data_IF_613749258000
#
_entry.id   IF_613749258000
#
_cell.length_a   1.000
_cell.length_b   1.000
_cell.length_c   1.000
_cell.angle_alpha   90.00
_cell.angle_beta   90.00
_cell.angle_gamma   90.00
#
_symmetry.space_group_name_H-M   'P 1'
#
loop_
_entity.id
_entity.type
_entity.pdbx_description
1 polymer ?
#
# COMPACT_ATOMS: atom_id res chain seq x y z
N UNK A 1 -46.71 -9.26 -14.72
CA UNK A 1 -45.98 -7.89 -13.89
C UNK A 1 -44.56 -8.38 -12.55
N UNK A 2 -45.05 -9.49 -12.01
CA UNK A 2 -44.25 -10.02 -11.02
C UNK A 2 -43.05 -10.04 -11.82
N UNK A 3 -42.24 -10.65 -12.65
CA UNK A 3 -41.04 -11.08 -13.73
C UNK A 3 -40.18 -10.03 -13.80
N UNK A 4 -40.79 -8.91 -14.37
CA UNK A 4 -40.47 -7.31 -14.20
C UNK A 4 -40.03 -6.42 -13.04
N UNK A 5 -40.61 -7.06 -12.34
CA UNK A 5 -40.18 -6.47 -10.61
C UNK A 5 -38.75 -7.21 -10.57
N UNK A 6 -38.58 -8.75 -10.30
CA UNK A 6 -37.69 -9.22 -10.09
C UNK A 6 -36.19 -9.11 -10.83
N UNK A 7 -36.62 -8.52 -12.46
CA UNK A 7 -35.67 -8.44 -13.29
C UNK A 7 -35.12 -6.60 -12.57
N UNK A 8 -35.80 -6.44 -12.23
CA UNK A 8 -35.29 -4.54 -11.32
C UNK A 8 -34.57 -5.07 -10.55
N UNK A 9 -35.37 -5.50 -9.27
CA UNK A 9 -34.84 -6.05 -8.31
C UNK A 9 -32.99 -6.84 -8.68
N UNK A 10 -32.99 -7.32 -9.44
CA UNK A 10 -31.69 -7.83 -9.21
C UNK A 10 -30.39 -6.91 -10.29
N UNK A 11 -31.00 -6.11 -11.68
CA UNK A 11 -30.41 -4.65 -12.08
C UNK A 11 -29.60 -3.75 -10.68
N UNK A 12 -31.08 -3.39 -9.67
CA UNK A 12 -30.29 -2.99 -8.89
C UNK A 12 -28.89 -3.27 -7.72
N UNK A 13 -29.25 -4.80 -7.75
CA UNK A 13 -28.57 -5.35 -6.67
C UNK A 13 -27.08 -5.75 -7.22
N UNK A 14 -27.21 -6.00 -8.70
CA UNK A 14 -25.93 -5.68 -9.56
C UNK A 14 -25.08 -4.13 -10.09
N UNK A 15 -25.78 -3.01 -9.69
CA UNK A 15 -25.27 -1.95 -9.63
C UNK A 15 -25.36 -1.22 -8.24
N UNK A 16 -25.53 -2.03 -7.24
CA UNK A 16 -25.25 -2.04 -5.47
C UNK A 16 -23.60 -2.74 -5.57
N UNK A 17 -23.80 -3.80 -6.09
CA UNK A 17 -22.36 -4.57 -6.13
C UNK A 17 -20.90 -4.31 -6.56
N UNK A 18 -21.52 -3.20 -7.74
CA UNK A 18 -20.42 -3.05 -8.70
C UNK A 18 -19.87 -1.33 -8.48
N UNK A 19 -20.83 -1.37 -6.90
CA UNK A 19 -19.92 0.14 -6.29
C UNK A 19 -18.77 0.01 -5.75
N UNK A 20 -17.56 0.62 -6.35
CA UNK A 20 -16.01 0.63 -5.79
C UNK A 20 -15.76 0.52 -4.81
N UNK A 21 -15.26 -0.37 -4.05
CA UNK A 21 -15.43 -0.15 -2.65
C UNK A 21 -13.77 0.97 -2.47
N UNK A 22 -13.64 1.79 -1.46
CA UNK A 22 -12.41 2.68 -0.94
C UNK A 22 -11.36 1.36 -0.55
N UNK A 23 -10.37 1.20 -1.24
CA UNK A 23 -9.22 0.93 -0.32
C UNK A 23 -8.74 1.49 0.07
N UNK A 24 -8.88 1.32 1.67
CA UNK A 24 -7.95 2.46 2.97
C UNK A 24 -6.63 1.77 3.12
N UNK A 25 -5.92 3.05 2.89
CA UNK A 25 -4.40 2.88 3.71
C UNK A 25 -4.35 3.24 4.85
N UNK A 26 -3.22 2.92 5.58
CA UNK A 26 -2.77 3.70 6.89
C UNK A 26 -1.48 3.93 6.76
N UNK A 27 -1.76 5.05 7.91
CA UNK A 27 -0.69 6.07 8.07
C UNK A 27 -0.01 5.30 9.50
N UNK A 28 1.34 5.29 8.53
CA UNK A 28 2.25 4.68 10.22
C UNK A 28 3.72 5.94 10.12
N UNK A 29 4.73 5.69 10.93
CA UNK A 29 5.86 6.40 10.89
C UNK A 29 7.05 5.31 10.87
N UNK A 30 8.04 5.91 9.40
CA UNK A 30 8.79 5.15 9.40
C UNK A 30 9.59 4.74 10.38
N UNK A 31 10.29 3.32 10.58
CA UNK A 31 10.92 3.21 11.68
C UNK A 31 12.38 2.57 11.41
N UNK A 32 12.40 1.59 10.20
CA UNK A 32 13.59 1.74 9.34
C UNK A 32 13.95 1.62 7.63
N UNK A 33 15.07 1.25 7.28
CA UNK A 33 14.87 1.40 5.62
C UNK A 33 15.65 -0.11 5.66
N UNK A 34 15.68 -1.04 4.78
CA UNK A 34 16.22 -2.23 4.16
C UNK A 34 16.81 -2.11 3.49
N UNK A 35 16.23 -1.29 2.09
CA UNK A 35 16.49 -1.31 0.68
C UNK A 35 15.98 -0.06 0.10
N UNK A 36 16.27 0.59 -1.03
CA UNK A 36 15.59 1.19 -1.68
C UNK A 36 13.66 1.26 -1.87
N UNK A 37 13.56 0.21 -1.63
CA UNK A 37 12.12 0.10 -2.43
C UNK A 37 11.21 -0.55 -0.99
N UNK A 38 12.36 -0.70 0.22
CA UNK A 38 11.29 -1.93 1.46
C UNK A 38 11.85 -0.89 2.65
N UNK A 39 11.01 -0.84 3.13
CA UNK A 39 10.78 0.10 4.46
C UNK A 39 10.16 -1.01 5.95
N UNK A 40 10.39 -0.06 7.09
CA UNK A 40 9.62 -0.50 8.32
C UNK A 40 8.96 0.23 8.88
N UNK A 41 7.54 0.36 9.00
CA UNK A 41 6.67 0.94 9.46
C UNK A 41 5.67 0.62 10.32
N UNK A 42 5.74 1.72 11.64
CA UNK A 42 4.95 1.38 12.24
C UNK A 42 3.62 1.60 12.25
N UNK A 43 2.47 0.32 12.64
CA UNK A 43 1.27 0.33 12.77
C UNK A 43 0.59 -0.26 14.16
N UNK A 44 -0.23 0.26 14.49
CA UNK A 44 -0.73 -0.19 15.97
C UNK A 44 0.60 -0.71 16.98
N UNK A 45 1.60 0.19 17.18
CA UNK A 45 2.63 -0.05 17.92
C UNK A 45 3.70 -1.49 17.65
N UNK A 46 3.23 -1.71 16.00
CA UNK A 46 3.83 -2.95 15.56
C UNK A 46 4.52 -2.87 14.33
N UNK A 47 5.85 -3.53 14.11
CA UNK A 47 6.56 -2.79 13.03
C UNK A 47 6.20 -3.72 12.07
N UNK A 48 6.06 -3.51 10.87
CA UNK A 48 5.19 -3.04 9.48
C UNK A 48 6.23 -3.37 8.60
N UNK A 49 6.86 -4.86 7.95
CA UNK A 49 7.81 -4.58 6.94
C UNK A 49 6.99 -4.56 5.12
N UNK A 50 7.31 -3.20 4.76
CA UNK A 50 6.29 -2.50 3.41
C UNK A 50 7.49 -2.82 2.33
N UNK A 51 6.66 -3.56 1.29
CA UNK A 51 8.12 -3.46 -0.45
C UNK A 51 6.93 -2.90 -0.54
N UNK A 52 7.92 -2.04 -1.82
CA UNK A 52 7.03 -0.74 -2.46
C UNK A 52 6.58 -1.36 -3.52
N UNK A 53 5.26 -1.65 -4.17
CA UNK A 53 4.88 -2.60 -5.30
C UNK A 53 5.08 -1.62 -6.64
N UNK A 54 5.64 -2.42 -7.55
CA UNK A 54 5.98 -2.18 -8.87
C UNK A 54 7.23 -1.47 -9.08
N UNK A 55 7.90 -1.51 -8.82
CA UNK A 55 9.61 -1.13 -8.19
C UNK A 55 10.62 -2.06 -7.66
N UNK A 56 12.12 -2.00 -8.16
CA UNK A 56 12.33 -3.27 -7.48
C UNK A 56 14.26 -2.47 -7.21
N UNK A 57 14.72 -1.82 -6.02
CA UNK A 57 16.13 -1.64 -5.65
C UNK A 57 17.17 -2.26 -5.86
N UNK A 58 18.17 -2.25 -6.22
CA UNK A 58 19.70 -2.71 -5.65
C UNK A 58 19.85 -3.44 -4.43
N UNK A 59 19.85 -4.84 -3.73
CA UNK A 59 19.63 -5.03 -2.19
C UNK A 59 21.49 -4.26 -1.68
N UNK A 60 21.22 -4.50 -0.64
CA UNK A 60 23.15 -4.20 0.08
C UNK A 60 24.20 -5.50 -0.53
N UNK A 61 25.00 -4.54 -0.71
CA UNK A 61 25.94 -5.43 -1.51
C UNK A 61 25.95 -5.26 -2.95
N UNK A 62 24.63 -5.17 -3.71
CA UNK A 62 24.88 -4.52 -5.08
C UNK A 62 25.20 -3.29 -5.30
N UNK A 63 25.93 -3.21 -6.79
CA UNK A 63 26.33 -1.51 -6.96
C UNK A 63 25.30 -0.78 -6.86
N UNK A 64 25.25 0.76 -6.45
CA UNK A 64 24.52 1.45 -5.91
C UNK A 64 23.26 1.04 -4.98
N UNK A 65 23.35 0.12 -4.23
CA UNK A 65 22.17 -0.40 -3.22
C UNK A 65 21.83 0.30 -2.02
N UNK A 66 23.47 1.03 -1.53
CA UNK A 66 23.90 1.93 -0.43
C UNK A 66 23.17 3.50 -0.70
N UNK A 67 23.59 3.74 -1.96
CA UNK A 67 22.93 5.28 -2.40
C UNK A 67 21.64 4.68 -2.79
N UNK A 68 21.11 4.14 -3.07
CA UNK A 68 19.43 3.77 -3.07
C UNK A 68 18.73 3.70 -1.70
N UNK A 69 19.34 2.84 -0.38
CA UNK A 69 19.27 3.01 0.27
C UNK A 69 19.19 4.33 1.11
N UNK A 70 20.01 5.13 0.96
CA UNK A 70 20.28 6.62 1.65
C UNK A 70 19.36 7.33 0.77
N UNK A 71 19.22 7.47 -0.09
CA UNK A 71 18.12 8.31 -1.02
C UNK A 71 16.58 8.10 -0.02
N UNK A 72 16.66 6.78 -0.32
CA UNK A 72 15.24 6.26 0.26
C UNK A 72 14.96 7.16 2.01
N UNK A 73 16.18 6.76 2.83
CA UNK A 73 16.12 6.80 3.98
C UNK A 73 15.79 8.26 4.12
N UNK A 74 17.33 8.94 3.45
CA UNK A 74 16.08 10.48 3.88
C UNK A 74 15.13 11.28 3.36
N UNK A 75 14.82 10.23 2.13
CA UNK A 75 13.25 11.00 2.10
C UNK A 75 12.20 10.84 3.51
N UNK A 76 12.09 9.07 3.70
CA UNK A 76 10.91 8.89 4.40
C UNK A 76 11.48 8.47 6.27
N UNK A 77 12.57 8.16 6.31
CA UNK A 77 13.05 7.86 7.58
C UNK A 77 12.51 8.83 8.93
N UNK A 78 11.70 8.18 10.23
CA UNK A 78 11.41 8.99 11.06
C UNK A 78 10.14 10.11 11.09
N UNK A 79 9.33 9.75 9.57
CA UNK A 79 8.40 10.88 8.82
C UNK A 79 7.22 9.61 9.32
N UNK A 80 5.92 10.35 8.98
CA UNK A 80 4.78 9.89 8.88
C UNK A 80 4.51 9.75 7.31
N UNK A 81 4.15 8.25 6.90
CA UNK A 81 3.85 8.21 5.67
C UNK A 81 2.33 7.53 5.45
N UNK A 82 1.44 7.29 4.16
CA UNK A 82 0.71 6.44 3.70
C UNK A 82 0.90 5.49 3.17
N UNK A 83 0.33 4.25 3.80
CA UNK A 83 1.11 2.98 3.29
C UNK A 83 -0.47 2.25 2.25
#
# INVERSE_FOLDING_TARGET
MMKRKASLFYLLLMLLLALPLPVQGWSGKVIGVDAGDTITVLRDEQPVRVRLYGIDSPDEGQPFGAEAKQFTSTMVFGKMVEV
#
